data_IF_396708882919
#
_entry.id   IF_396708882919
#
_cell.length_a   1.000
_cell.length_b   1.000
_cell.length_c   1.000
_cell.angle_alpha   90.00
_cell.angle_beta   90.00
_cell.angle_gamma   90.00
#
_symmetry.space_group_name_H-M   'P 1'
#
loop_
_entity.id
_entity.type
_entity.pdbx_description
1 polymer ?
#
# COMPACT_ATOMS: atom_id res chain seq x y z
N UNK A 1 6.48 -15.94 9.56
CA UNK A 1 5.62 -15.03 8.62
C UNK A 1 5.41 -13.45 9.46
N UNK A 2 5.66 -13.42 10.59
CA UNK A 2 5.73 -11.90 11.40
C UNK A 2 6.67 -10.67 10.62
N UNK A 3 7.64 -11.32 10.34
CA UNK A 3 8.54 -10.51 9.35
C UNK A 3 7.89 -9.96 8.13
N UNK A 4 7.69 -10.85 7.65
CA UNK A 4 6.74 -10.37 6.40
C UNK A 4 5.67 -9.46 6.22
N UNK A 5 4.75 -9.52 7.38
CA UNK A 5 4.16 -8.87 7.60
C UNK A 5 4.08 -7.52 8.18
N UNK A 6 5.47 -7.38 9.06
CA UNK A 6 5.92 -5.49 9.33
C UNK A 6 6.54 -5.11 8.37
N UNK A 7 7.11 -6.24 7.15
CA UNK A 7 7.54 -5.40 5.74
C UNK A 7 6.25 -4.94 4.91
N UNK A 8 4.98 -6.02 4.92
CA UNK A 8 3.57 -5.03 4.35
C UNK A 8 3.48 -4.04 4.77
N UNK A 9 3.28 -4.45 5.83
CA UNK A 9 2.67 -3.08 6.86
C UNK A 9 3.37 -1.95 6.64
N UNK A 10 4.90 -2.01 6.71
CA UNK A 10 5.58 -0.22 6.61
C UNK A 10 5.59 -0.33 5.05
N UNK A 11 5.36 -1.12 3.82
CA UNK A 11 5.10 -0.49 2.27
C UNK A 11 3.32 0.41 2.29
N UNK A 12 2.53 -0.54 3.65
CA UNK A 12 1.41 -0.11 3.35
C UNK A 12 1.01 1.73 4.10
N UNK A 13 1.81 1.62 4.50
CA UNK A 13 2.01 2.67 5.62
C UNK A 13 2.69 3.86 4.80
N UNK A 14 3.60 3.43 3.52
CA UNK A 14 4.36 4.35 2.77
C UNK A 14 3.27 5.15 1.86
N UNK A 15 2.37 4.29 1.47
CA UNK A 15 1.69 4.14 0.39
C UNK A 15 0.52 5.08 0.97
N UNK A 16 0.47 5.18 2.09
CA UNK A 16 -0.67 5.99 2.80
C UNK A 16 -0.27 7.67 2.88
N UNK A 17 0.92 7.64 3.52
CA UNK A 17 1.61 8.74 3.78
C UNK A 17 2.14 9.44 2.21
N UNK A 18 2.57 8.74 1.29
CA UNK A 18 3.06 9.24 0.22
C UNK A 18 2.44 8.33 -1.45
N UNK A 19 1.20 8.50 -1.42
CA UNK A 19 0.43 7.46 -2.50
C UNK A 19 1.08 8.10 -3.95
N UNK A 20 1.87 9.75 -4.28
CA UNK A 20 3.22 9.67 -5.37
C UNK A 20 4.09 8.77 -5.33
N UNK A 21 4.64 7.96 -4.80
CA UNK A 21 5.50 6.84 -4.80
C UNK A 21 5.05 5.85 -5.74
N UNK A 22 3.72 5.30 -5.11
CA UNK A 22 3.18 3.91 -6.04
C UNK A 22 2.96 4.56 -7.67
N UNK A 23 2.62 5.71 -7.63
CA UNK A 23 2.70 6.27 -9.11
C UNK A 23 3.64 6.36 -9.96
N UNK A 24 4.91 6.51 -9.40
CA UNK A 24 6.26 6.85 -9.95
C UNK A 24 6.50 5.65 -10.32
N UNK A 25 6.88 4.48 -9.41
CA UNK A 25 7.15 3.08 -9.72
C UNK A 25 6.14 2.15 -10.30
N UNK A 26 4.96 2.40 -10.43
CA UNK A 26 4.36 1.42 -11.51
C UNK A 26 3.50 1.86 -12.34
N UNK A 27 3.14 3.51 -12.13
CA UNK A 27 2.63 4.43 -13.18
C UNK A 27 3.28 4.96 -14.12
N UNK A 28 4.30 5.70 -13.32
CA UNK A 28 5.30 6.13 -14.53
C UNK A 28 5.65 6.23 -15.32
N UNK A 29 6.32 4.29 -15.27
CA UNK A 29 6.61 3.85 -16.58
C UNK A 29 5.66 4.03 -17.64
N UNK A 30 4.69 3.98 -17.76
CA UNK A 30 3.44 3.56 -18.97
C UNK A 30 2.98 5.31 -19.11
N UNK A 31 3.03 6.08 -17.94
CA UNK A 31 2.43 7.37 -18.23
C UNK A 31 3.62 8.48 -18.23
N UNK A 32 4.47 8.30 -18.44
CA UNK A 32 6.08 9.30 -18.29
C UNK A 32 5.71 10.51 -18.89
N UNK A 33 5.61 11.59 -17.55
CA UNK A 33 5.90 12.66 -18.18
C UNK A 33 4.22 13.48 -17.56
N UNK A 34 3.66 12.75 -16.96
CA UNK A 34 2.08 12.86 -16.66
C UNK A 34 1.75 12.88 -15.17
N UNK A 35 1.63 13.62 -14.45
CA UNK A 35 1.58 13.58 -12.77
C UNK A 35 0.18 13.20 -12.51
N UNK A 36 0.31 12.38 -11.31
CA UNK A 36 -0.97 11.56 -10.90
C UNK A 36 -1.97 12.42 -10.77
N UNK A 37 -3.26 11.96 -11.45
CA UNK A 37 -4.66 12.70 -10.68
C UNK A 37 -4.66 12.49 -9.65
N UNK A 38 -5.54 13.68 -8.49
CA UNK A 38 -6.23 13.67 -7.54
C UNK A 38 -6.78 11.85 -7.21
N UNK A 39 -7.62 12.12 -7.81
CA UNK A 39 -8.50 10.42 -7.70
C UNK A 39 -8.00 9.56 -7.68
N UNK A 40 -6.72 9.68 -8.51
CA UNK A 40 -5.52 8.20 -8.44
C UNK A 40 -4.90 8.10 -7.18
N UNK A 41 -4.53 9.58 -6.81
CA UNK A 41 -3.59 9.31 -5.28
C UNK A 41 -4.81 9.16 -4.09
N UNK A 42 -6.18 9.57 -4.02
CA UNK A 42 -6.82 9.08 -3.12
C UNK A 42 -7.45 7.50 -3.17
N UNK A 43 -7.26 7.26 -4.38
CA UNK A 43 -7.48 5.44 -4.41
C UNK A 43 -6.69 4.50 -4.09
N UNK A 44 -5.58 5.51 -4.04
CA UNK A 44 -3.85 4.56 -3.55
C UNK A 44 -4.13 4.79 -2.46
N UNK A 45 -4.64 5.51 -1.57
CA UNK A 45 -4.49 6.09 -0.22
C UNK A 45 -5.83 4.78 0.62
N UNK A 46 -7.06 5.03 0.05
CA UNK A 46 -8.06 4.18 0.51
C UNK A 46 -7.69 2.51 0.21
N UNK A 47 -7.48 2.02 -1.17
CA UNK A 47 -6.82 0.74 -1.06
C UNK A 47 -6.05 0.50 -0.33
N UNK A 48 -4.48 1.02 0.54
CA UNK A 48 -3.57 0.78 1.20
C UNK A 48 -4.68 0.89 2.51
N UNK A 49 -5.55 1.88 3.06
CA UNK A 49 -5.80 1.47 4.15
C UNK A 49 -6.82 0.41 4.47
N UNK A 50 -7.57 0.06 3.14
CA UNK A 50 -8.37 -1.39 3.22
C UNK A 50 -7.35 -2.72 3.36
N UNK A 51 -6.04 -2.44 2.59
CA UNK A 51 -5.44 -3.51 3.01
C UNK A 51 -4.56 -3.71 3.70
N UNK A 52 -4.29 -2.79 4.60
CA UNK A 52 -3.73 -2.43 5.80
C UNK A 52 -4.45 -3.64 6.99
N UNK A 53 -5.80 -3.05 7.08
CA UNK A 53 -6.78 -3.40 7.55
C UNK A 53 -7.03 -4.94 7.62
N UNK A 54 -6.96 -5.69 6.07
CA UNK A 54 -6.99 -6.91 5.99
C UNK A 54 -5.58 -7.71 6.82
N UNK A 55 -4.57 -6.98 6.50
CA UNK A 55 -3.33 -7.37 6.90
C UNK A 55 -2.99 -7.59 8.57
N UNK A 56 -4.06 -6.69 9.37
CA UNK A 56 -3.75 -6.65 10.75
C UNK A 56 -4.94 -7.89 11.16
N UNK A 57 -6.31 -7.34 10.47
CA UNK A 57 -7.47 -8.12 11.27
C UNK A 57 -7.17 -10.16 10.84
N UNK A 58 -6.70 -10.38 10.08
CA UNK A 58 -6.58 -11.23 9.04
C UNK A 58 -5.16 -11.94 9.20
N UNK A 59 -3.66 -11.12 8.85
CA UNK A 59 -2.92 -12.12 8.60
C UNK A 59 -2.19 -12.07 9.71
N UNK A 60 -2.13 -11.03 10.90
CA UNK A 60 -1.60 -11.22 11.74
C UNK A 60 -2.33 -12.01 13.13
N UNK A 61 -3.19 -12.45 13.16
CA UNK A 61 -3.69 -12.98 14.05
C UNK A 61 -3.49 -15.07 13.53
N UNK A 62 -3.75 -15.02 12.23
CA UNK A 62 -3.62 -16.00 11.70
C UNK A 62 -1.45 -16.61 11.63
N UNK A 63 -0.92 -15.49 12.20
CA UNK A 63 0.54 -15.48 12.01
C UNK A 63 0.72 -16.08 13.51
N UNK A 64 0.09 -16.21 14.29
CA UNK A 64 0.38 -16.49 15.76
C UNK A 64 -0.37 -18.18 15.93
N UNK A 65 -1.08 -18.60 15.16
CA UNK A 65 -1.64 -19.90 14.79
C UNK A 65 -0.93 -20.87 14.35
N UNK A 66 -0.41 -20.66 13.48
CA UNK A 66 0.78 -21.41 12.88
C UNK A 66 2.23 -20.75 13.15
#
# INVERSE_FOLDING_TARGET
MKIFIIIVTFFLLLLIVKPNINWYIFGGGKYKGIEPTKDFLLLTRVSALILLFITWMVMLPFSNII
#
